data_IF_582307829736
#
_entry.id   IF_582307829736
#
_cell.length_a   1.000
_cell.length_b   1.000
_cell.length_c   1.000
_cell.angle_alpha   90.00
_cell.angle_beta   90.00
_cell.angle_gamma   90.00
#
_symmetry.space_group_name_H-M   'P 1'
#
loop_
_entity.id
_entity.type
_entity.pdbx_description
1 polymer ?
#
# COMPACT_ATOMS: atom_id res chain seq x y z
N UNK A 1 -5.48 26.96 -4.64
CA UNK A 1 -6.55 25.35 -3.66
C UNK A 1 -5.05 24.93 -3.14
N UNK A 2 -5.95 24.68 -1.78
CA UNK A 2 -4.95 24.06 -0.85
C UNK A 2 -5.01 22.11 -1.60
N UNK A 3 -4.00 21.54 -1.50
CA UNK A 3 -3.60 20.13 -2.14
C UNK A 3 -5.37 19.03 -1.04
N UNK A 4 -5.81 18.49 -2.09
CA UNK A 4 -6.35 17.64 -1.54
C UNK A 4 -5.94 16.77 -0.06
N UNK A 5 -6.40 16.44 1.30
CA UNK A 5 -5.74 15.38 1.93
C UNK A 5 -5.52 14.23 1.85
N UNK A 6 -4.52 13.75 1.71
CA UNK A 6 -4.22 12.10 1.31
C UNK A 6 -4.97 11.71 2.32
N UNK A 7 -6.00 10.58 1.49
CA UNK A 7 -6.78 9.68 2.43
C UNK A 7 -6.22 8.49 2.45
N UNK A 8 -6.53 7.03 3.76
CA UNK A 8 -5.76 6.41 3.77
C UNK A 8 -5.84 5.40 2.62
N UNK A 9 -7.71 5.18 2.34
CA UNK A 9 -8.03 4.59 0.64
C UNK A 9 -6.71 5.07 -0.11
N UNK A 10 -6.44 5.97 -0.78
CA UNK A 10 -5.60 6.87 -1.75
C UNK A 10 -4.01 6.25 -1.83
N UNK A 11 -3.44 6.40 -0.81
CA UNK A 11 -2.46 5.80 -0.19
C UNK A 11 -1.75 4.46 -0.37
N UNK A 12 -2.77 3.65 0.04
CA UNK A 12 -3.12 2.17 0.27
C UNK A 12 -3.29 1.95 -0.85
N UNK A 13 -4.00 2.28 -2.01
CA UNK A 13 -3.80 2.15 -3.73
C UNK A 13 -2.26 2.44 -4.50
N UNK A 14 -2.08 3.73 -4.18
CA UNK A 14 -0.45 3.96 -4.37
C UNK A 14 0.35 2.86 -3.98
N UNK A 15 0.59 2.62 -3.14
CA UNK A 15 1.60 1.26 -2.42
C UNK A 15 1.25 -0.14 -3.02
N UNK A 16 0.00 -0.27 -2.86
CA UNK A 16 -0.32 -1.10 -3.72
C UNK A 16 -0.20 -1.58 -5.49
N UNK A 17 -0.43 -0.12 -5.72
CA UNK A 17 0.07 -0.27 -7.16
C UNK A 17 1.85 -0.50 -7.20
N UNK A 18 2.11 0.19 -6.52
CA UNK A 18 3.77 0.13 -6.74
C UNK A 18 4.51 -1.09 -6.61
N UNK A 19 4.22 -1.53 -5.18
CA UNK A 19 4.86 -2.67 -4.70
C UNK A 19 4.22 -3.89 -5.83
N UNK A 20 2.91 -4.01 -6.58
CA UNK A 20 2.90 -4.81 -7.60
C UNK A 20 3.66 -4.87 -9.06
N UNK A 21 4.22 -3.78 -9.27
CA UNK A 21 5.02 -2.88 -10.78
C UNK A 21 6.24 -3.05 -10.25
N UNK A 22 6.86 -2.01 -9.15
CA UNK A 22 8.39 -1.56 -8.89
C UNK A 22 9.21 -3.10 -8.44
N UNK A 23 8.58 -4.08 -7.77
CA UNK A 23 9.36 -4.92 -7.39
C UNK A 23 9.00 -6.59 -6.93
N UNK A 24 8.25 -6.56 -8.32
CA UNK A 24 6.96 -8.16 -8.14
C UNK A 24 7.06 -8.82 -6.99
N UNK A 25 6.80 -7.89 -5.82
CA UNK A 25 6.44 -8.20 -4.42
C UNK A 25 4.50 -8.96 -4.71
N UNK A 26 3.93 -9.52 -4.49
CA UNK A 26 3.01 -10.52 -4.30
C UNK A 26 3.15 -10.53 -2.65
N UNK A 27 2.45 -8.91 -2.04
CA UNK A 27 2.00 -7.95 -1.30
C UNK A 27 0.48 -8.78 -2.17
N UNK A 28 0.25 -9.53 -1.92
CA UNK A 28 -1.19 -10.24 -2.46
C UNK A 28 -2.01 -9.35 -2.13
N UNK A 29 -2.92 -8.90 -3.35
CA UNK A 29 -4.38 -7.76 -2.72
C UNK A 29 -5.37 -8.97 -1.24
N UNK A 30 -4.57 -9.88 -1.56
CA UNK A 30 -5.29 -11.16 -0.76
C UNK A 30 -3.60 -11.67 0.36
N UNK A 31 -2.76 -10.55 0.80
CA UNK A 31 -1.90 -10.70 1.27
C UNK A 31 -2.90 -10.93 2.95
N UNK A 32 -2.20 -11.16 4.32
CA UNK A 32 -3.31 -11.92 5.28
C UNK A 32 -3.14 -10.10 6.12
N UNK A 33 -4.00 -9.66 6.66
CA UNK A 33 -4.63 -8.28 6.78
C UNK A 33 -2.98 -7.67 8.17
N UNK A 34 -2.24 -8.74 8.57
CA UNK A 34 -1.62 -8.50 9.58
C UNK A 34 -0.37 -7.87 9.27
N UNK A 35 0.41 -8.21 7.63
CA UNK A 35 1.10 -7.66 7.22
C UNK A 35 0.46 -6.17 6.77
N UNK A 36 -0.56 -5.45 5.89
CA UNK A 36 -0.78 -3.97 6.08
C UNK A 36 -0.94 -3.87 7.45
N UNK A 37 -0.79 -4.53 8.51
CA UNK A 37 -0.70 -4.15 10.00
C UNK A 37 0.07 -3.68 10.39
N UNK A 38 1.43 -4.43 10.06
CA UNK A 38 2.65 -4.25 10.01
C UNK A 38 3.55 -3.10 9.65
N UNK A 39 3.14 -2.66 8.09
CA UNK A 39 3.94 -1.64 7.56
C UNK A 39 3.43 -0.30 8.29
N UNK A 40 1.77 -1.00 8.61
CA UNK A 40 1.14 0.80 8.61
C UNK A 40 1.90 1.26 10.41
N UNK A 41 1.68 0.28 11.54
CA UNK A 41 2.31 0.40 12.36
C UNK A 41 3.94 1.06 12.49
N UNK A 42 5.11 0.55 11.87
CA UNK A 42 5.99 1.09 11.47
C UNK A 42 6.38 2.54 11.08
N UNK A 43 5.53 2.94 9.76
CA UNK A 43 5.26 4.12 9.40
C UNK A 43 4.90 4.79 10.54
N UNK A 44 3.35 4.33 10.87
CA UNK A 44 3.15 4.98 12.21
C UNK A 44 4.09 5.56 13.12
N UNK A 45 4.88 4.65 13.85
CA UNK A 45 6.33 4.59 14.44
C UNK A 45 7.43 5.75 14.01
N UNK A 46 7.62 5.43 12.73
CA UNK A 46 8.42 6.42 11.60
C UNK A 46 8.66 7.28 12.37
N UNK A 47 9.44 8.41 12.83
CA UNK A 47 10.16 9.85 13.12
C UNK A 47 10.32 10.61 11.77
N UNK A 48 9.25 10.30 10.82
CA UNK A 48 9.61 11.12 9.78
C UNK A 48 8.81 12.83 10.04
N UNK A 49 9.43 14.24 9.26
CA UNK A 49 8.34 15.18 9.20
C UNK A 49 7.86 15.19 8.37
N UNK A 50 6.84 15.54 8.11
CA UNK A 50 5.64 16.00 7.32
C UNK A 50 4.59 14.76 6.98
N UNK A 51 4.49 13.36 8.62
CA UNK A 51 3.13 12.74 8.07
C UNK A 51 2.22 12.85 7.86
N UNK A 52 1.62 12.46 6.90
CA UNK A 52 0.23 12.60 6.29
C UNK A 52 -0.81 12.53 7.52
N UNK A 53 -1.81 13.18 7.69
CA UNK A 53 -2.63 12.97 8.99
C UNK A 53 -3.58 11.90 8.64
N UNK A 54 -3.92 11.01 8.07
CA UNK A 54 -4.64 9.49 7.21
C UNK A 54 -3.67 8.37 8.21
N UNK A 55 -1.96 9.40 8.09
CA UNK A 55 -1.13 8.04 8.64
C UNK A 55 -1.29 7.90 10.19
N UNK A 56 -1.20 9.32 11.24
CA UNK A 56 -1.44 9.94 12.14
C UNK A 56 -2.52 9.83 13.04
N UNK A 57 -3.44 9.47 12.40
CA UNK A 57 -4.71 9.28 12.99
C UNK A 57 -5.09 8.14 12.91
N UNK A 58 -4.02 7.26 13.06
CA UNK A 58 -4.55 5.31 13.02
C UNK A 58 -4.52 4.96 14.14
N UNK A 59 -5.27 4.59 14.37
CA UNK A 59 -5.41 4.01 16.01
C UNK A 59 -5.00 2.70 15.99
N UNK A 60 -4.24 1.79 16.95
CA UNK A 60 -3.74 0.77 16.80
C UNK A 60 -3.93 0.06 18.18
N UNK A 61 -4.64 -1.27 18.13
CA UNK A 61 -4.58 -2.12 19.80
C UNK A 61 -3.29 -2.33 20.04
N UNK A 62 -2.71 -2.57 21.77
CA UNK A 62 -1.94 -2.98 22.20
C UNK A 62 -1.42 -4.44 22.35
N UNK A 63 -1.91 -4.64 21.10
CA UNK A 63 -1.82 -6.49 20.75
C UNK A 63 -0.16 -6.83 20.61
N UNK A 64 0.06 -7.97 20.90
CA UNK A 64 1.39 -8.36 20.13
C UNK A 64 1.32 -8.32 18.85
N UNK A 65 0.78 -8.51 18.09
CA UNK A 65 1.11 -7.78 16.19
C UNK A 65 -0.42 -6.64 16.73
N UNK A 66 0.27 -5.59 16.13
CA UNK A 66 -0.35 -4.42 16.17
C UNK A 66 -1.48 -4.10 14.97
N UNK A 67 -2.63 -3.77 15.38
CA UNK A 67 -3.80 -4.20 14.37
C UNK A 67 -4.56 -2.51 14.46
N UNK A 68 -5.07 -2.05 13.21
CA UNK A 68 -5.89 -1.13 12.98
C UNK A 68 -7.16 -1.51 12.34
N UNK A 69 -8.32 -1.15 13.28
CA UNK A 69 -9.62 -1.11 12.30
C UNK A 69 -9.75 -0.40 10.99
N UNK A 70 -9.29 0.78 10.89
CA UNK A 70 -9.10 1.72 9.91
C UNK A 70 -8.34 1.02 9.04
N UNK A 71 -7.31 0.35 8.63
CA UNK A 71 -6.59 -0.16 8.04
C UNK A 71 -7.24 -1.50 7.36
N UNK A 72 -7.92 -2.66 8.16
CA UNK A 72 -8.30 -3.38 8.48
C UNK A 72 -9.57 -2.96 7.06
N UNK A 73 -10.45 -1.89 7.62
CA UNK A 73 -11.64 -1.50 6.70
C UNK A 73 -11.23 -1.32 5.28
N UNK A 74 -10.29 -0.34 5.09
CA UNK A 74 -9.58 0.12 3.80
C UNK A 74 -8.95 -0.73 3.25
N UNK A 75 -8.58 -1.87 3.58
CA UNK A 75 -7.76 -3.03 2.95
C UNK A 75 -8.77 -3.63 2.41
N UNK A 76 -9.79 -3.99 3.11
CA UNK A 76 -10.99 -5.03 3.01
C UNK A 76 -11.75 -4.63 1.43
N UNK A 77 -12.17 -2.78 1.44
CA UNK A 77 -12.30 -2.19 0.51
C UNK A 77 -11.97 -2.31 -0.77
N UNK A 78 -10.67 -1.82 -0.38
CA UNK A 78 -9.34 -1.68 -1.39
C UNK A 78 -9.12 -3.23 -2.16
N UNK A 79 -9.44 -4.36 -1.94
CA UNK A 79 -9.73 -5.40 -2.11
C UNK A 79 -10.66 -5.46 -3.23
N UNK A 80 -11.91 -5.52 -2.28
CA UNK A 80 -13.64 -5.30 -3.27
C UNK A 80 -13.26 -4.54 -4.17
N UNK A 81 -12.45 -3.75 -4.18
CA UNK A 81 -12.46 -2.44 -5.80
C UNK A 81 -11.49 -3.17 -6.91
N UNK A 82 -10.35 -4.37 -5.98
CA UNK A 82 -9.42 -4.36 -7.34
C UNK A 82 -9.63 -5.70 -8.00
N UNK A 83 -10.65 -6.57 -7.79
CA UNK A 83 -10.97 -7.88 -8.15
C UNK A 83 -11.99 -7.28 -9.09
N UNK A 84 -12.04 -6.01 -9.46
CA UNK A 84 -13.09 -5.35 -11.15
C UNK A 84 -11.51 -4.99 -11.60
N UNK A 85 -10.73 -4.60 -11.40
CA UNK A 85 -9.49 -4.11 -12.63
C UNK A 85 -8.06 -4.94 -12.63
N UNK A 86 -8.15 -5.93 -12.00
CA UNK A 86 -7.15 -7.38 -12.25
C UNK A 86 -7.74 -8.52 -12.37
N UNK A 87 -7.72 -9.41 -13.39
CA UNK A 87 -8.11 -10.39 -14.10
C UNK A 87 -7.29 -11.67 -13.19
N UNK A 88 -7.85 -12.65 -12.67
CA UNK A 88 -7.68 -13.69 -11.70
C UNK A 88 -6.58 -14.22 -11.56
N UNK A 89 -6.02 -14.33 -10.33
CA UNK A 89 -4.74 -15.05 -9.45
C UNK A 89 -3.43 -15.68 -10.12
N UNK A 90 -3.52 -16.35 -11.38
CA UNK A 90 -2.69 -17.03 -12.16
C UNK A 90 -2.22 -15.87 -13.23
N UNK A 91 -2.24 -14.97 -13.72
CA UNK A 91 -1.86 -14.50 -14.87
C UNK A 91 -1.48 -12.68 -14.84
N UNK A 92 -0.47 -12.53 -13.36
CA UNK A 92 -0.06 -11.10 -13.10
C UNK A 92 1.11 -11.29 -14.27
N UNK A 93 1.29 -11.10 -14.99
CA UNK A 93 2.76 -10.88 -16.04
C UNK A 93 2.74 -9.85 -16.83
N UNK A 94 1.13 -9.09 -16.66
CA UNK A 94 1.50 -7.59 -17.13
C UNK A 94 0.44 -6.88 -16.36
N UNK A 95 0.30 -5.65 -16.29
CA UNK A 95 -0.39 -4.62 -16.07
C UNK A 95 -1.26 -4.40 -17.36
N UNK A 96 -2.27 -4.53 -17.31
CA UNK A 96 -3.19 -4.19 -18.50
C UNK A 96 -2.86 -2.34 -18.58
N UNK A 97 -3.11 -1.28 -19.78
CA UNK A 97 -3.04 -0.34 -20.02
C UNK A 97 -4.09 0.49 -19.10
N UNK A 98 -5.16 -0.05 -18.58
CA UNK A 98 -6.36 0.49 -17.47
C UNK A 98 -5.36 0.32 -16.08
N UNK A 99 -5.21 -0.55 -15.71
CA UNK A 99 -4.21 -0.65 -14.65
C UNK A 99 -2.55 0.50 -14.62
N UNK A 100 -2.44 0.24 -15.45
CA UNK A 100 -1.38 1.54 -15.98
C UNK A 100 -1.65 2.86 -15.98
N UNK A 101 -2.91 3.31 -16.34
CA UNK A 101 -3.65 4.36 -16.39
C UNK A 101 -3.90 5.05 -14.86
N UNK A 102 -4.50 3.76 -13.89
CA UNK A 102 -4.75 4.05 -12.96
C UNK A 102 -3.64 4.26 -11.97
N UNK A 103 -2.48 3.38 -12.20
CA UNK A 103 -1.31 3.69 -11.16
C UNK A 103 -0.95 5.38 -11.56
N UNK A 104 -0.57 5.76 -12.78
CA UNK A 104 -0.28 6.86 -13.19
C UNK A 104 -1.65 7.95 -12.15
N UNK A 105 -2.59 7.42 -12.30
CA UNK A 105 -3.61 8.30 -11.79
C UNK A 105 -3.67 8.75 -10.39
N UNK A 106 -3.20 7.44 -9.50
CA UNK A 106 -2.99 7.03 -8.21
C UNK A 106 -1.85 8.20 -8.11
N UNK A 107 -0.83 8.01 -8.81
CA UNK A 107 0.56 8.58 -8.72
C UNK A 107 1.04 9.86 -8.33
N UNK A 108 0.06 10.62 -9.04
CA UNK A 108 -0.40 11.95 -9.32
C UNK A 108 -1.02 12.61 -8.31
N UNK A 109 -1.96 11.99 -7.85
CA UNK A 109 -2.72 12.41 -6.53
C UNK A 109 -1.85 11.99 -4.79
N UNK A 110 -0.57 11.19 -5.21
CA UNK A 110 0.72 11.56 -4.00
C UNK A 110 1.62 12.62 -4.07
N UNK A 111 0.99 13.63 -4.84
CA UNK A 111 1.66 14.42 -4.91
C UNK A 111 2.64 15.23 -3.84
N UNK A 112 3.62 15.82 -3.53
CA UNK A 112 4.63 16.57 -2.66
C UNK A 112 4.73 15.64 -1.66
N UNK A 113 4.61 16.50 -0.07
CA UNK A 113 5.16 16.26 1.43
C UNK A 113 4.64 14.41 1.61
N UNK A 114 3.71 13.86 0.92
CA UNK A 114 3.53 12.06 0.72
C UNK A 114 4.08 11.58 0.14
N UNK A 115 4.66 11.82 -0.60
CA UNK A 115 5.66 10.87 -1.51
C UNK A 115 6.94 10.45 -1.12
N UNK A 116 7.10 10.88 0.19
CA UNK A 116 8.46 10.32 1.10
C UNK A 116 7.99 9.14 2.03
N UNK A 117 6.79 9.39 2.16
CA UNK A 117 5.93 8.53 3.29
C UNK A 117 5.63 6.96 2.13
N UNK A 118 5.52 7.39 0.66
CA UNK A 118 5.08 6.60 -0.16
C UNK A 118 6.42 5.11 -0.17
N UNK A 119 7.67 6.06 -0.63
CA UNK A 119 9.09 5.93 -0.60
C UNK A 119 9.10 4.95 0.78
N UNK A 120 9.05 4.95 1.66
CA UNK A 120 9.25 4.49 2.97
C UNK A 120 8.39 3.56 3.35
N UNK A 121 7.57 3.89 2.96
CA UNK A 121 6.28 2.83 3.08
C UNK A 121 6.52 1.17 2.36
N UNK A 122 7.40 1.42 1.21
CA UNK A 122 7.55 0.28 -0.02
C UNK A 122 8.55 -0.31 0.51
N UNK A 123 9.56 0.90 0.69
CA UNK A 123 10.94 -0.16 1.65
C UNK A 123 10.56 -1.34 2.80
N UNK A 124 9.68 -0.56 3.78
CA UNK A 124 9.63 -1.02 5.07
C UNK A 124 8.78 -2.26 4.69
N UNK A 125 8.23 -2.36 3.40
CA UNK A 125 7.21 -3.31 3.08
C UNK A 125 8.67 -4.40 2.85
N UNK A 126 9.45 -4.50 1.86
CA UNK A 126 10.29 -4.65 1.28
C UNK A 126 11.30 -4.96 2.71
N UNK A 127 11.36 -5.00 3.33
CA UNK A 127 12.69 -5.00 4.75
C UNK A 127 11.87 -5.73 5.50
N UNK A 128 10.30 -6.27 5.73
CA UNK A 128 9.70 -6.81 6.89
C UNK A 128 9.37 -7.89 5.90
N UNK A 129 8.91 -7.85 5.06
CA UNK A 129 8.66 -9.22 3.56
C UNK A 129 9.14 -9.07 2.71
N UNK A 130 10.45 -9.76 2.68
CA UNK A 130 11.15 -9.89 1.41
C UNK A 130 10.80 -11.37 0.53
N UNK A 131 10.68 -10.71 -1.01
CA UNK A 131 10.05 -11.03 -1.70
C UNK A 131 11.17 -12.70 -1.60
N UNK A 132 11.11 -13.74 -1.78
CA UNK A 132 11.85 -14.63 -2.44
C UNK A 132 12.17 -14.49 -3.69
N UNK A 133 13.69 -14.22 -4.45
CA UNK A 133 13.58 -14.37 -5.97
C UNK A 133 12.90 -15.26 -6.53
N UNK A 134 12.03 -15.16 -7.33
CA UNK A 134 11.40 -15.96 -7.98
C UNK A 134 12.75 -17.28 -8.95
N UNK A 135 13.04 -18.30 -8.89
CA UNK A 135 13.67 -19.24 -9.58
C UNK A 135 13.50 -18.83 -11.08
N UNK A 136 14.78 -18.26 -11.33
CA UNK A 136 15.01 -18.85 -12.90
C UNK A 136 14.43 -19.90 -13.63
N UNK A 137 13.57 -20.41 -13.97
CA UNK A 137 13.32 -21.73 -14.83
C UNK A 137 13.07 -21.24 -16.24
#
# INVERSE_FOLDING_TARGET
MSEPELTLGRFLRALCYRMCFESGMTIYLGGNLWQWQAIFYALYKANMPGKPACIKNLWFTSEPIPRSRDVDEAVRALKDSLWVLLPARDNFYAPTIEARVSWVASNMLVEGHARGYLDLAFTLAKELFPTQPKPLH
#
